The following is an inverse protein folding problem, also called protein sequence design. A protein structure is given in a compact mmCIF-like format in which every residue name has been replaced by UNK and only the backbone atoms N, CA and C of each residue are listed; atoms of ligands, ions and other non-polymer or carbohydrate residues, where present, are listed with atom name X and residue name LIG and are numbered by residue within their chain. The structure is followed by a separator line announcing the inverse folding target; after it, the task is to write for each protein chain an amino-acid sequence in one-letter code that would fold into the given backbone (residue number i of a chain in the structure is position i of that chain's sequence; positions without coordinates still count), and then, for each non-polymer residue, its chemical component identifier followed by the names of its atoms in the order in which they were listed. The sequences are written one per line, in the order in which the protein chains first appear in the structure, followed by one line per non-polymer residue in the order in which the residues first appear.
data_IF_414401328157
#
_entry.id   IF_414401328157
#
_cell.length_a   1.000
_cell.length_b   1.000
_cell.length_c   1.000
_cell.angle_alpha   90.00
_cell.angle_beta   90.00
_cell.angle_gamma   90.00
#
_symmetry.space_group_name_H-M   'P 1'
#
loop_
_entity.id
_entity.type
_entity.pdbx_description
1 polymer ?
#
# COMPACT_ATOMS: atom_id res chain seq x y z
N UNK A 1 -19.22 8.34 -12.70
CA UNK A 1 -18.55 6.97 -13.04
C UNK A 1 -17.63 6.13 -12.24
N UNK A 2 -18.72 5.15 -12.02
CA UNK A 2 -17.55 4.28 -11.00
C UNK A 2 -16.85 3.33 -11.69
N UNK A 3 -15.28 3.45 -11.07
CA UNK A 3 -14.39 2.28 -11.75
C UNK A 3 -14.41 0.84 -10.83
N UNK A 4 -14.07 0.09 -11.89
CA UNK A 4 -14.30 -1.48 -11.54
C UNK A 4 -12.84 -1.79 -11.42
N UNK A 5 -12.31 -2.11 -10.38
CA UNK A 5 -11.14 -2.97 -10.53
C UNK A 5 -10.76 -4.41 -10.53
N UNK A 6 -10.13 -4.61 -11.37
CA UNK A 6 -9.87 -5.99 -11.70
C UNK A 6 -8.81 -6.94 -11.00
N UNK A 7 -9.23 -8.60 -10.79
CA UNK A 7 -8.85 -9.27 -9.74
C UNK A 7 -7.33 -8.89 -9.85
N UNK A 8 -6.60 -8.65 -11.09
CA UNK A 8 -5.39 -8.38 -11.67
C UNK A 8 -4.81 -7.62 -11.04
N UNK A 9 -5.41 -6.14 -10.93
CA UNK A 9 -5.23 -4.76 -10.20
C UNK A 9 -5.13 -4.67 -8.51
N UNK A 10 -6.29 -5.82 -7.83
CA UNK A 10 -6.46 -6.24 -6.76
C UNK A 10 -4.85 -7.24 -5.82
N UNK A 11 -4.97 -8.24 -7.12
CA UNK A 11 -3.74 -8.91 -6.35
C UNK A 11 -2.41 -7.67 -6.51
N UNK A 12 -1.66 -6.84 -7.70
CA UNK A 12 -0.99 -6.12 -7.52
C UNK A 12 -0.75 -5.45 -6.23
N UNK A 13 -1.89 -4.82 -6.05
CA UNK A 13 -1.93 -4.26 -4.76
C UNK A 13 -1.27 -5.17 -3.82
N UNK A 14 -1.62 -6.12 -3.87
CA UNK A 14 -1.41 -7.26 -2.60
C UNK A 14 0.07 -7.60 -2.18
N UNK A 15 1.04 -7.41 -3.52
CA UNK A 15 2.31 -8.06 -3.78
C UNK A 15 3.29 -6.80 -2.69
N UNK A 16 4.37 -7.85 -2.74
CA UNK A 16 5.69 -6.69 -1.98
C UNK A 16 5.77 -5.84 -2.10
N UNK A 17 6.32 -5.43 -3.35
CA UNK A 17 6.33 -3.97 -3.74
C UNK A 17 5.28 -3.03 -3.30
N UNK A 18 3.95 -3.37 -3.24
CA UNK A 18 3.14 -2.18 -2.96
C UNK A 18 2.63 -1.98 -1.07
N UNK A 19 1.94 -2.80 -0.64
CA UNK A 19 0.53 -2.60 0.17
C UNK A 19 1.86 -2.75 1.51
N UNK A 20 2.81 -3.72 1.43
CA UNK A 20 3.86 -3.91 2.43
C UNK A 20 5.16 -3.14 2.29
N UNK A 21 5.36 -2.17 0.97
CA UNK A 21 5.91 -1.00 1.27
C UNK A 21 5.11 0.24 1.78
N UNK A 22 4.69 0.06 2.50
CA UNK A 22 3.47 1.20 3.47
C UNK A 22 5.00 1.02 4.42
N UNK A 23 5.27 0.00 4.86
CA UNK A 23 6.39 -0.32 5.76
C UNK A 23 8.00 0.22 5.30
N UNK A 24 8.63 1.82 5.78
CA UNK A 24 9.68 1.90 5.44
C UNK A 24 10.32 1.06 5.85
N UNK A 25 10.78 0.57 6.81
CA UNK A 25 12.30 -0.54 6.86
C UNK A 25 11.92 -1.63 6.44
N UNK A 26 10.69 -2.55 5.58
CA UNK A 26 10.32 -3.58 4.81
C UNK A 26 10.55 -2.81 3.27
N UNK A 27 10.26 -1.76 2.80
CA UNK A 27 10.63 -1.24 1.45
C UNK A 27 12.13 -1.27 1.35
N UNK A 28 12.91 -0.75 2.18
CA UNK A 28 14.17 -0.44 1.77
C UNK A 28 14.95 -1.79 2.06
N UNK A 29 14.59 -2.54 2.90
CA UNK A 29 15.61 -4.08 3.53
C UNK A 29 15.05 -4.56 1.55
N UNK A 30 13.98 -4.23 1.07
CA UNK A 30 13.22 -4.99 0.10
C UNK A 30 14.27 -4.78 -1.74
N UNK A 31 14.54 -2.60 -1.41
CA UNK A 31 14.62 -2.47 -2.66
C UNK A 31 13.97 -1.82 -3.27
N UNK A 32 12.84 -1.94 -2.38
CA UNK A 32 11.37 -0.98 -2.82
C UNK A 32 11.38 1.08 -2.57
N UNK A 33 10.09 1.42 -3.06
CA UNK A 33 9.90 2.63 -3.31
C UNK A 33 9.14 2.50 -1.59
N UNK A 34 9.05 3.73 -0.72
CA UNK A 34 7.94 3.78 0.41
C UNK A 34 6.84 3.67 -0.30
N UNK A 35 5.89 3.33 0.05
CA UNK A 35 4.47 3.64 -0.55
C UNK A 35 3.75 4.97 0.60
N UNK A 36 3.47 5.81 0.25
CA UNK A 36 3.17 6.80 0.68
C UNK A 36 1.93 7.67 -0.05
N UNK A 37 0.95 8.28 1.07
CA UNK A 37 -0.13 9.47 0.69
C UNK A 37 0.05 10.74 0.51
N UNK A 38 1.23 11.17 0.70
CA UNK A 38 1.94 12.79 0.23
C UNK A 38 1.58 13.16 -1.09
N UNK A 39 1.44 14.37 -0.91
CA UNK A 39 1.10 15.15 -2.28
C UNK A 39 2.87 14.97 -2.97
N UNK A 40 2.18 15.28 -4.11
CA UNK A 40 3.57 14.77 -4.86
C UNK A 40 4.94 16.12 -4.81
N UNK A 41 4.38 17.41 -4.27
CA UNK A 41 5.62 18.31 -3.83
C UNK A 41 6.14 17.94 -2.72
N UNK A 42 6.24 16.95 -2.10
CA UNK A 42 6.14 16.47 -0.33
C UNK A 42 6.70 15.00 -0.49
N UNK A 43 7.33 14.83 -1.52
CA UNK A 43 7.65 13.52 -1.80
C UNK A 43 9.15 13.73 -1.49
N UNK A 44 9.79 12.33 -0.80
CA UNK A 44 11.13 12.25 -1.28
C UNK A 44 11.58 11.37 -2.01
N UNK A 45 13.13 11.33 -2.23
CA UNK A 45 13.76 10.60 -3.99
C UNK A 45 12.97 9.42 -4.11
N UNK A 46 13.03 8.55 -2.52
CA UNK A 46 12.70 7.27 -2.17
C UNK A 46 11.41 6.86 -1.61
N UNK A 47 10.21 8.19 -2.12
CA UNK A 47 8.68 8.02 -1.72
C UNK A 47 8.27 7.65 -2.99
N UNK A 48 7.11 6.69 -3.21
CA UNK A 48 5.89 7.03 -4.30
C UNK A 48 4.67 7.16 -3.77
N UNK A 49 3.88 7.53 -4.79
CA UNK A 49 2.28 7.95 -4.03
C UNK A 49 1.15 7.37 -5.40
N UNK A 50 1.74 7.27 -6.54
CA UNK A 50 1.12 6.57 -7.74
C UNK A 50 1.74 5.19 -7.85
N UNK A 51 1.07 3.93 -8.28
CA UNK A 51 0.99 3.11 -8.84
C UNK A 51 0.86 2.39 -10.31
N UNK A 52 1.69 2.29 -10.79
CA UNK A 52 1.13 1.92 -12.56
C UNK A 52 0.89 0.55 -12.55
N UNK A 53 -0.59 0.05 -12.98
CA UNK A 53 -0.67 -1.09 -13.57
C UNK A 53 -1.30 -1.44 -15.05
N UNK A 54 -0.44 -1.64 -15.69
CA UNK A 54 -0.60 -2.00 -16.87
C UNK A 54 -0.83 -0.48 -17.92
N UNK A 55 -1.97 -0.12 -18.18
CA UNK A 55 -2.34 1.09 -18.45
C UNK A 55 -2.84 2.27 -17.68
N UNK A 56 -3.76 1.81 -16.81
CA UNK A 56 -4.37 2.44 -15.21
C UNK A 56 -3.10 2.97 -14.11
N UNK A 57 -3.29 4.43 -13.82
CA UNK A 57 -2.38 4.47 -12.88
C UNK A 57 -3.29 5.03 -11.83
N UNK A 58 -2.68 4.69 -10.02
CA UNK A 58 -3.57 4.61 -9.29
C UNK A 58 -3.04 5.79 -8.13
N UNK A 59 -3.43 6.24 -7.42
CA UNK A 59 -3.53 7.57 -6.54
C UNK A 59 -3.40 6.43 -5.28
N UNK A 60 -2.57 6.45 -4.50
CA UNK A 60 -2.29 6.39 -3.00
C UNK A 60 -2.80 7.56 -2.06
N UNK A 61 -4.39 7.02 -1.66
CA UNK A 61 -5.19 8.36 -0.70
C UNK A 61 -5.31 8.33 1.21
N UNK A 62 -4.06 7.23 1.28
CA UNK A 62 -4.25 7.05 2.67
C UNK A 62 -3.16 5.95 2.70
N UNK A 63 -2.28 5.82 3.83
CA UNK A 63 -1.77 4.66 4.23
C UNK A 63 -1.35 4.63 5.83
N UNK A 64 -1.21 3.40 6.52
CA UNK A 64 -1.41 2.87 7.73
C UNK A 64 -0.32 2.02 7.49
N UNK A 65 0.58 2.48 8.89
CA UNK A 65 1.90 1.08 9.14
C UNK A 65 1.55 1.03 10.66
N UNK A 66 1.45 -0.06 11.36
CA UNK A 66 1.48 -0.56 12.72
C UNK A 66 2.01 -1.20 13.07
N UNK A 67 3.69 -1.30 13.71
CA UNK A 67 4.93 -2.04 13.58
C UNK A 67 4.04 -2.95 14.73
N UNK A 68 3.35 -2.67 15.85
CA UNK A 68 2.96 -3.38 17.16
C UNK A 68 2.14 -4.37 16.59
N UNK A 69 1.85 -4.80 15.75
CA UNK A 69 0.78 -5.45 14.70
C UNK A 69 1.36 -6.12 13.72
N UNK A 70 2.14 -5.78 12.99
CA UNK A 70 2.53 -5.92 11.42
C UNK A 70 1.87 -6.00 10.65
N UNK A 71 0.72 -5.04 10.59
CA UNK A 71 0.06 -4.28 10.08
C UNK A 71 0.17 -3.17 8.84
N UNK A 72 0.06 -3.51 7.52
CA UNK A 72 0.09 -2.44 6.54
C UNK A 72 -1.42 -2.58 5.57
N UNK A 73 -1.64 -1.38 5.63
CA UNK A 73 -3.32 -0.78 4.49
C UNK A 73 -2.67 0.35 3.83
N UNK A 74 -3.36 0.56 2.94
CA UNK A 74 -3.15 1.52 1.93
C UNK A 74 -4.81 1.49 0.83
N UNK A 75 -4.95 2.91 0.88
CA UNK A 75 -6.06 3.04 0.21
C UNK A 75 -5.88 3.42 -1.26
N UNK A 76 -5.71 3.31 -2.29
CA UNK A 76 -6.09 3.68 -3.49
C UNK A 76 -7.09 3.71 -4.62
N UNK A 77 -6.89 4.89 -5.63
CA UNK A 77 -8.27 5.45 -5.95
C UNK A 77 -7.48 5.64 -7.63
N UNK A 78 -8.43 5.56 -8.38
CA UNK A 78 -8.35 4.82 -9.95
C UNK A 78 -7.70 6.93 -10.69
N UNK A 79 -7.08 7.07 -11.33
CA UNK A 79 -6.63 8.31 -11.96
C UNK A 79 -7.65 8.17 -13.32
N UNK A 80 -8.35 8.57 -12.84
CA UNK A 80 -8.97 9.06 -14.48
C UNK A 80 -9.32 9.96 -14.95
N UNK A 81 -8.78 10.30 -16.48
CA UNK A 81 -8.73 11.52 -17.25
C UNK A 81 -7.80 13.04 -16.60
N UNK A 82 -7.04 12.45 -15.85
CA UNK A 82 -5.92 13.11 -14.83
C UNK A 82 -6.79 13.27 -13.59
N UNK A 83 -7.46 12.94 -13.45
CA UNK A 83 -8.16 12.85 -12.18
C UNK A 83 -8.25 11.90 -11.26
N UNK A 84 -7.97 12.18 -9.61
CA UNK A 84 -8.61 11.22 -8.68
C UNK A 84 -9.67 10.46 -8.64
N UNK A 85 -10.14 9.46 -8.68
CA UNK A 85 -11.81 9.10 -8.49
C UNK A 85 -11.95 8.60 -7.12
N UNK A 86 -11.81 9.68 -5.95
CA UNK A 86 -12.33 9.11 -4.36
C UNK A 86 -13.57 8.28 -4.61
N UNK A 87 -14.53 8.32 -5.46
CA UNK A 87 -15.44 8.28 -5.61
C UNK A 87 -15.27 6.44 -5.37
N UNK A 88 -14.41 5.43 -6.04
CA UNK A 88 -14.17 4.25 -6.52
C UNK A 88 -12.39 4.13 -5.95
N UNK A 89 -12.41 3.31 -4.75
CA UNK A 89 -11.64 3.56 -3.39
C UNK A 89 -11.20 1.94 -3.15
N UNK A 90 -10.21 1.09 -3.61
CA UNK A 90 -9.70 0.19 -2.92
C UNK A 90 -8.85 0.07 -1.57
N UNK A 91 -9.24 -0.76 -0.88
CA UNK A 91 -8.32 -0.55 0.57
C UNK A 91 -7.70 -2.22 0.57
N UNK A 92 -6.06 -2.16 0.86
CA UNK A 92 -5.85 -3.16 0.64
C UNK A 92 -4.86 -3.38 1.71
N UNK A 93 -5.42 -4.64 2.29
CA UNK A 93 -4.35 -5.24 3.72
C UNK A 93 -3.72 -5.93 3.64
N UNK A 94 -1.98 -5.92 3.96
CA UNK A 94 -1.23 -6.82 4.10
C UNK A 94 -0.50 -6.91 5.84
N UNK A 95 -0.74 -8.17 6.29
CA UNK A 95 0.41 -8.54 7.30
C UNK A 95 1.44 -9.28 7.03
N UNK A 96 2.59 -9.14 7.27
CA UNK A 96 4.16 -9.78 7.49
C UNK A 96 3.59 -10.97 8.61
N UNK A 97 4.01 -12.34 8.46
CA UNK A 97 3.36 -13.75 8.88
C UNK A 97 4.57 -13.82 9.68
N UNK A 98 5.77 -12.98 9.18
CA UNK A 98 7.14 -13.39 9.87
C UNK A 98 7.30 -12.03 10.74
N UNK A 99 6.14 -11.39 11.13
CA UNK A 99 7.13 -10.26 12.32
C UNK A 99 7.01 -11.23 13.71
N UNK A 100 7.91 -10.39 14.21
CA UNK A 100 8.06 -11.28 15.68
C UNK A 100 6.87 -11.15 16.63
N UNK A 101 6.36 -9.68 16.55
CA UNK A 101 5.29 -9.82 16.88
C UNK A 101 4.33 -10.86 17.00
N UNK A 102 3.90 -10.99 15.79
CA UNK A 102 2.65 -12.45 15.43
C UNK A 102 3.68 -13.23 16.54
N UNK A 103 4.63 -14.03 16.16
CA UNK A 103 4.98 -15.42 17.22
C UNK A 103 4.91 -14.95 18.60
N UNK A 104 5.19 -13.17 19.56
CA UNK A 104 5.06 -12.67 20.36
C UNK A 104 3.25 -13.03 20.74
N UNK A 105 2.70 -12.42 19.76
CA UNK A 105 1.30 -12.56 20.22
C UNK A 105 0.37 -14.02 20.37
N UNK A 106 0.95 -14.93 20.17
CA UNK A 106 0.73 -16.12 20.38
C UNK A 106 1.64 -16.77 21.58
N UNK A 107 2.66 -16.31 22.07
CA UNK A 107 2.81 -16.74 23.33
C UNK A 107 2.13 -15.51 24.34
N UNK A 108 1.95 -14.60 24.07
CA UNK A 108 1.06 -14.19 25.18
C UNK A 108 -0.40 -14.46 25.37
N UNK A 109 -1.09 -15.21 24.53
CA UNK A 109 -2.56 -16.01 24.63
C UNK A 109 -2.00 -17.27 25.50
N UNK A 110 -1.03 -18.17 26.29
CA UNK A 110 -0.80 -19.16 26.79
C UNK A 110 -0.89 -18.27 28.43
#
# INVERSE_FOLDING_TARGET
MIYNYSDKELNEFNQEKNVYSVDPNLAKTNGHEIITSKKDNELADDEKNTIAIGNQDFRVVSVKNDPATGFQGMAVAPIVNGRVDTNSVAVVAGTMPTDVNDLIFILRKK
#
